data_IF_598325516122
#
_entry.id   IF_598325516122
#
_cell.length_a   1.000
_cell.length_b   1.000
_cell.length_c   1.000
_cell.angle_alpha   90.00
_cell.angle_beta   90.00
_cell.angle_gamma   90.00
#
_symmetry.space_group_name_H-M   'P 1'
#
loop_
_entity.id
_entity.type
_entity.pdbx_description
1 polymer ?
#
# COMPACT_ATOMS: atom_id res chain seq x y z
N UNK A 1 -3.13 11.99 2.52
CA UNK A 1 -2.18 11.41 1.76
C UNK A 1 -2.78 10.26 0.50
N UNK A 2 -2.12 11.10 -0.74
CA UNK A 2 -3.28 10.95 -1.93
C UNK A 2 -1.85 9.69 -2.96
N UNK A 3 -2.19 8.67 -3.43
CA UNK A 3 -1.53 8.14 -4.61
C UNK A 3 -1.20 9.16 -5.95
N UNK A 4 -0.56 9.37 -6.56
CA UNK A 4 -0.67 9.86 -7.91
C UNK A 4 0.45 9.23 -8.75
N UNK A 5 0.12 9.18 -10.10
CA UNK A 5 1.04 8.68 -11.43
C UNK A 5 1.22 9.86 -12.26
N UNK A 6 2.67 9.99 -12.60
CA UNK A 6 2.69 10.26 -13.92
C UNK A 6 3.42 9.97 -14.93
N UNK A 7 4.18 10.41 -16.21
CA UNK A 7 4.64 10.47 -16.86
C UNK A 7 6.53 10.61 -16.43
N UNK A 8 7.34 9.47 -17.09
CA UNK A 8 8.90 9.83 -16.83
C UNK A 8 9.26 11.08 -16.59
N UNK A 9 8.81 11.95 -18.09
CA UNK A 9 9.04 13.16 -18.00
C UNK A 9 8.70 14.43 -16.42
N UNK A 10 7.70 13.41 -15.81
CA UNK A 10 6.85 14.48 -14.66
C UNK A 10 5.63 15.36 -14.93
N UNK A 11 5.11 15.09 -16.74
CA UNK A 11 3.90 15.24 -17.02
C UNK A 11 2.71 14.41 -16.60
N UNK A 12 1.32 15.05 -17.20
CA UNK A 12 0.27 14.34 -17.15
C UNK A 12 0.31 13.55 -15.84
N UNK A 13 0.55 14.64 -14.73
CA UNK A 13 0.03 14.18 -13.08
C UNK A 13 -1.42 13.80 -12.95
N UNK A 14 -1.57 12.88 -12.59
CA UNK A 14 -3.23 12.48 -12.43
C UNK A 14 -3.17 11.51 -10.90
N UNK A 15 -4.19 12.29 -10.13
CA UNK A 15 -4.79 11.51 -8.97
C UNK A 15 -5.31 10.30 -9.04
N UNK A 16 -5.34 8.74 -7.80
CA UNK A 16 -5.51 7.86 -8.54
C UNK A 16 -5.91 7.57 -7.08
N UNK A 17 -6.02 8.14 -5.93
CA UNK A 17 -6.98 7.59 -4.64
C UNK A 17 -7.60 8.93 -4.53
N UNK A 18 -8.73 8.40 -3.90
CA UNK A 18 -9.31 9.33 -3.45
C UNK A 18 -10.68 9.56 -2.21
N UNK A 19 -9.92 8.35 -1.67
CA UNK A 19 -10.37 8.05 -0.20
C UNK A 19 -10.00 9.44 0.76
N UNK A 20 -11.26 9.79 1.79
CA UNK A 20 -11.15 10.64 2.93
C UNK A 20 -11.00 10.23 4.29
N UNK A 21 -10.94 8.89 4.47
CA UNK A 21 -11.17 8.14 5.60
C UNK A 21 -9.49 7.41 6.06
N UNK A 22 -8.79 7.25 4.98
CA UNK A 22 -7.42 6.93 5.09
C UNK A 22 -6.64 7.63 3.77
N UNK A 23 -5.65 7.48 4.16
CA UNK A 23 -3.98 7.94 4.07
C UNK A 23 -3.66 7.01 3.02
N UNK A 24 -2.95 7.25 1.47
CA UNK A 24 -2.64 6.05 0.73
C UNK A 24 -0.96 6.05 0.69
N UNK A 25 -0.75 4.90 1.49
CA UNK A 25 1.46 5.02 1.30
C UNK A 25 1.80 3.76 0.93
N UNK A 26 2.98 4.46 0.34
CA UNK A 26 4.30 3.14 -0.32
C UNK A 26 2.99 2.40 -1.52
N UNK A 27 2.92 3.08 -2.64
CA UNK A 27 2.37 1.84 -3.72
C UNK A 27 3.69 1.37 -4.20
N UNK A 28 2.86 -0.36 -4.69
CA UNK A 28 4.12 -0.79 -5.10
C UNK A 28 3.36 -1.55 -6.44
N UNK A 29 3.87 -1.05 -7.57
CA UNK A 29 3.06 -1.81 -8.56
C UNK A 29 3.77 -3.14 -9.09
N UNK A 30 2.99 -4.17 -9.36
CA UNK A 30 3.29 -5.52 -10.01
C UNK A 30 4.02 -5.29 -11.09
N UNK A 31 4.55 -6.55 -11.43
CA UNK A 31 5.35 -6.45 -12.69
C UNK A 31 5.55 -6.53 -13.46
N UNK A 32 4.20 -6.77 -14.19
CA UNK A 32 3.01 -6.37 -15.43
C UNK A 32 2.76 -4.88 -15.72
N UNK A 33 3.13 -4.00 -14.70
CA UNK A 33 2.25 -3.00 -14.57
C UNK A 33 1.30 -2.99 -14.44
N UNK A 34 -0.06 -3.75 -14.22
CA UNK A 34 -1.14 -3.97 -14.16
C UNK A 34 -2.09 -3.41 -13.10
N UNK A 35 -1.31 -3.57 -11.65
CA UNK A 35 -1.76 -4.17 -10.27
C UNK A 35 -0.87 -2.86 -9.47
N UNK A 36 -1.34 -2.15 -8.67
CA UNK A 36 -0.94 -1.40 -7.29
C UNK A 36 -1.34 -2.21 -6.07
N UNK A 37 -0.62 -2.52 -5.61
CA UNK A 37 -0.90 -2.65 -4.15
C UNK A 37 -0.13 -1.45 -3.00
N UNK A 38 -0.91 -1.06 -2.20
CA UNK A 38 -0.56 -0.03 -0.85
C UNK A 38 -0.79 -0.27 0.25
N UNK A 39 -0.41 0.25 1.15
CA UNK A 39 -0.73 0.53 2.74
C UNK A 39 -1.28 1.84 2.66
N UNK A 40 -2.65 1.64 3.40
CA UNK A 40 -3.70 2.74 4.00
C UNK A 40 -3.34 3.11 5.69
N UNK A 41 -3.31 4.20 6.00
CA UNK A 41 -3.86 4.57 7.45
C UNK A 41 -4.65 5.22 7.60
N UNK A 42 -5.24 5.24 8.93
CA UNK A 42 -6.50 6.02 8.92
C UNK A 42 -6.13 7.12 9.10
N UNK A 43 -7.06 8.40 9.09
CA UNK A 43 -7.03 9.49 9.27
C UNK A 43 -7.12 10.11 10.52
N UNK A 44 -6.07 10.44 11.12
CA UNK A 44 -5.65 10.99 12.49
C UNK A 44 -4.69 10.01 13.25
N UNK A 45 -4.31 8.74 12.42
CA UNK A 45 -3.16 8.01 12.96
C UNK A 45 -1.61 8.17 12.86
N UNK A 46 -1.23 9.37 12.07
CA UNK A 46 -0.25 9.90 11.62
C UNK A 46 -0.59 11.40 10.96
N UNK A 47 0.72 12.40 10.94
CA UNK A 47 0.84 13.69 10.39
C UNK A 47 1.75 13.37 9.12
N UNK A 48 1.56 13.57 7.96
CA UNK A 48 2.23 13.85 6.84
C UNK A 48 3.22 13.53 6.85
N UNK A 49 4.22 14.08 7.66
CA UNK A 49 5.23 13.68 7.77
C UNK A 49 6.12 12.65 8.53
N UNK A 50 5.57 11.92 9.14
CA UNK A 50 5.32 10.80 10.10
C UNK A 50 5.26 9.53 9.57
N UNK A 51 6.38 8.37 9.61
CA UNK A 51 6.21 6.81 8.95
C UNK A 51 6.17 5.82 10.36
N UNK A 52 5.33 6.21 10.61
CA UNK A 52 4.92 4.75 11.82
C UNK A 52 4.63 3.58 12.07
N UNK A 53 5.51 2.81 12.75
CA UNK A 53 4.97 1.47 12.57
C UNK A 53 3.97 1.16 13.80
N UNK A 54 3.68 -0.26 13.94
CA UNK A 54 2.68 -0.27 15.36
C UNK A 54 0.81 0.61 15.05
N UNK A 55 0.60 0.51 14.19
CA UNK A 55 -1.01 0.68 13.59
C UNK A 55 -1.74 0.03 13.14
N UNK A 56 -3.32 0.14 13.16
CA UNK A 56 -4.02 -0.75 12.43
C UNK A 56 -4.05 -0.07 11.39
N UNK A 57 -3.57 -1.00 9.94
CA UNK A 57 -3.71 -0.56 8.59
C UNK A 57 -4.40 -1.31 7.77
N UNK A 58 -4.98 -0.58 6.54
CA UNK A 58 -5.56 -1.67 5.31
C UNK A 58 -4.13 -1.96 4.54
N UNK A 59 -4.43 -2.98 3.67
CA UNK A 59 -3.21 -3.02 2.52
C UNK A 59 -4.81 -3.56 1.63
N UNK A 60 -4.48 -2.64 0.53
CA UNK A 60 -5.15 -2.18 -0.77
C UNK A 60 -4.87 -2.82 -1.95
N UNK A 61 -5.34 -2.87 -2.86
CA UNK A 61 -5.44 -3.23 -4.32
C UNK A 61 -6.00 -2.73 -5.50
N UNK A 62 -5.19 -1.53 -6.60
CA UNK A 62 -6.10 -1.29 -7.36
C UNK A 62 -5.62 -1.42 -8.77
N UNK A 63 -5.97 -1.27 -9.98
CA UNK A 63 -5.28 -1.11 -11.33
C UNK A 63 -4.65 -0.22 -11.59
N UNK A 64 -3.40 -0.39 -11.81
CA UNK A 64 -2.36 0.67 -12.02
C UNK A 64 -2.48 1.97 -13.06
N UNK A 65 -3.65 1.47 -13.88
CA UNK A 65 -4.48 2.58 -14.69
C UNK A 65 -5.51 3.42 -14.23
N UNK A 66 -5.67 3.07 -12.83
CA UNK A 66 -6.70 3.98 -12.47
C UNK A 66 -7.93 3.20 -12.56
N UNK A 67 -8.91 3.44 -11.24
CA UNK A 67 -9.70 3.00 -10.68
C UNK A 67 -10.44 2.66 -9.37
N UNK A 68 -11.17 1.51 -9.37
CA UNK A 68 -11.43 1.71 -8.06
C UNK A 68 -10.47 0.49 -6.86
N UNK A 69 -10.62 0.81 -5.84
CA UNK A 69 -9.21 0.14 -4.92
C UNK A 69 -10.17 -0.58 -4.03
N UNK A 70 -9.91 -1.78 -3.83
CA UNK A 70 -10.57 -3.00 -2.96
C UNK A 70 -9.34 -3.27 -1.90
N UNK A 71 -9.95 -3.07 -0.96
CA UNK A 71 -9.54 -3.98 0.00
C UNK A 71 -9.02 -5.06 -0.10
N UNK A 72 -7.76 -5.37 0.90
CA UNK A 72 -7.52 -6.73 0.72
C UNK A 72 -7.44 -7.07 1.94
N UNK A 73 -6.83 -6.97 3.14
CA UNK A 73 -6.73 -7.36 4.35
C UNK A 73 -6.68 -5.61 5.07
N UNK A 74 -6.76 -6.45 6.55
CA UNK A 74 -6.25 -5.53 7.88
C UNK A 74 -5.88 -6.39 8.53
N UNK A 75 -4.79 -5.44 9.03
CA UNK A 75 -3.38 -5.79 9.63
C UNK A 75 -2.86 -4.71 11.01
N UNK A 76 -2.23 -5.21 11.99
CA UNK A 76 -1.83 -4.67 12.91
C UNK A 76 -0.27 -4.49 12.09
N UNK A 77 0.19 -3.32 12.14
CA UNK A 77 1.26 -3.27 10.90
C UNK A 77 1.59 -1.36 10.85
N UNK A 78 2.38 -1.24 9.63
CA UNK A 78 2.66 0.03 9.32
C UNK A 78 3.69 0.11 8.36
N UNK A 79 4.71 0.82 8.78
CA UNK A 79 5.63 1.53 7.45
C UNK A 79 6.36 0.03 6.79
N UNK A 80 6.67 -0.76 7.83
CA UNK A 80 7.84 -2.19 7.61
C UNK A 80 6.04 -3.10 7.54
N UNK A 81 5.45 -2.65 6.81
CA UNK A 81 4.54 -3.93 6.45
C UNK A 81 4.51 -4.34 4.91
N UNK A 82 5.26 -3.24 4.18
CA UNK A 82 5.08 -3.29 2.81
C UNK A 82 6.26 -2.01 2.28
N UNK A 83 7.38 -2.05 2.84
CA UNK A 83 8.37 -0.60 3.21
C UNK A 83 9.39 -0.96 1.39
N UNK A 84 9.27 -1.91 0.89
CA UNK A 84 9.69 -2.26 -0.62
C UNK A 84 9.00 -3.41 -1.46
N UNK A 85 9.33 -3.33 -2.47
CA UNK A 85 8.33 -4.12 -3.55
C UNK A 85 8.31 -5.47 -2.92
N UNK A 86 7.25 -6.42 -3.28
CA UNK A 86 7.72 -7.30 -2.59
C UNK A 86 6.63 -8.38 -3.16
N UNK A 87 6.31 -8.10 -4.51
CA UNK A 87 5.01 -8.87 -5.82
C UNK A 87 6.54 -10.29 -6.11
N UNK A 88 5.77 -11.06 -6.39
CA UNK A 88 6.61 -12.50 -7.08
C UNK A 88 6.42 -11.83 -8.29
N UNK A 89 7.52 -12.28 -9.07
CA UNK A 89 8.03 -12.41 -10.43
C UNK A 89 6.94 -12.71 -11.14
N UNK A 90 6.19 -13.45 -10.82
CA UNK A 90 5.03 -14.65 -11.62
C UNK A 90 3.78 -13.25 -11.03
N UNK A 91 3.68 -12.56 -10.75
CA UNK A 91 2.60 -11.34 -10.52
C UNK A 91 1.36 -11.91 -9.80
N UNK A 92 1.39 -12.89 -9.42
CA UNK A 92 -0.06 -13.30 -8.61
C UNK A 92 -0.45 -12.90 -7.00
N UNK A 93 1.17 -12.68 -6.82
CA UNK A 93 1.09 -12.88 -5.27
C UNK A 93 2.50 -11.55 -4.28
N UNK A 94 2.01 -11.66 -3.37
CA UNK A 94 3.31 -9.96 -2.83
C UNK A 94 3.34 -10.84 -1.37
N UNK A 95 4.11 -10.35 -0.97
CA UNK A 95 4.69 -10.74 0.35
C UNK A 95 4.15 -9.29 1.12
N UNK A 96 3.82 -9.46 2.64
CA UNK A 96 3.72 -8.35 3.91
C UNK A 96 3.95 -8.59 5.02
N UNK A 97 4.02 -7.78 6.07
CA UNK A 97 4.58 -8.37 7.19
C UNK A 97 3.52 -7.87 8.00
N UNK A 98 2.76 -8.79 8.97
CA UNK A 98 2.23 -8.58 10.31
C UNK A 98 3.05 -8.22 11.33
N UNK A 99 2.47 -7.60 12.07
CA UNK A 99 3.09 -7.17 13.43
C UNK A 99 2.19 -7.83 14.51
N UNK A 100 2.80 -8.51 15.80
CA UNK A 100 2.68 -8.86 16.66
C UNK A 100 2.95 -9.20 17.75
N UNK A 101 2.30 -8.90 19.01
CA UNK A 101 3.48 -8.30 20.62
C UNK A 101 3.56 -10.17 20.97
N UNK A 102 4.74 -10.60 22.07
CA UNK A 102 5.94 -9.48 21.74
C UNK A 102 6.87 -9.63 20.34
N UNK A 103 6.61 -10.53 19.51
CA UNK A 103 7.54 -10.72 18.62
C UNK A 103 6.65 -10.98 17.17
N UNK A 104 7.36 -10.60 16.28
CA UNK A 104 6.24 -10.81 14.71
C UNK A 104 6.90 -11.53 13.67
N UNK A 105 6.34 -12.20 12.82
CA UNK A 105 6.58 -12.88 11.51
C UNK A 105 5.89 -13.66 10.77
N UNK A 106 4.79 -13.42 9.96
CA UNK A 106 4.04 -14.54 9.20
C UNK A 106 4.03 -13.95 7.74
N UNK A 107 4.77 -14.60 6.38
CA UNK A 107 4.56 -14.35 5.28
C UNK A 107 3.23 -15.19 4.71
N UNK A 108 2.16 -14.45 4.35
CA UNK A 108 1.12 -14.64 3.68
C UNK A 108 1.40 -15.09 2.63
N UNK A 109 0.92 -16.10 1.55
CA UNK A 109 1.48 -16.02 -0.23
C UNK A 109 -0.73 -16.30 -0.13
N UNK A 110 -1.22 -15.92 -0.81
CA UNK A 110 -2.65 -15.74 -1.62
C UNK A 110 -2.85 -16.18 -2.63
#
# INVERSE_FOLDING_TARGET
MQLWRMRADGSAQEQMTFHTQINSWFPHVSPDGEHGVYIAYYVGDLKPDEHLPDKNVELRLMPAAGGHSRLLTRLFGGQGSINVNSWSPDRRRFAFVQYSKPFSIFIVWD
#
